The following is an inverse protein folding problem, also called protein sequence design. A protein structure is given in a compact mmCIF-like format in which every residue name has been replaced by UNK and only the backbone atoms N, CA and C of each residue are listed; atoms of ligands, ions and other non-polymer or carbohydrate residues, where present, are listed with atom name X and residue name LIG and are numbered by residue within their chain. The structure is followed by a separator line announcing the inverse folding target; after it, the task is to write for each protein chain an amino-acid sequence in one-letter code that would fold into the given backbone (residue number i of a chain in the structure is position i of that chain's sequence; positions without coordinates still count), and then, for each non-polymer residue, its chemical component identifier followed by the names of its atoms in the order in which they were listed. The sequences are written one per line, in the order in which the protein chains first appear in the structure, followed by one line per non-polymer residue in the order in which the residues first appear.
data_IF_905808305281
#
_entry.id   IF_905808305281
#
_cell.length_a   1.000
_cell.length_b   1.000
_cell.length_c   1.000
_cell.angle_alpha   90.00
_cell.angle_beta   90.00
_cell.angle_gamma   90.00
#
_symmetry.space_group_name_H-M   'P 1'
#
loop_
_entity.id
_entity.type
_entity.pdbx_description
1 polymer ?
#
# COMPACT_ATOMS: atom_id res chain seq x y z
N UNK A 1 -15.04 3.90 -13.07
CA UNK A 1 -13.73 3.95 -11.89
C UNK A 1 -13.62 2.43 -12.17
N UNK A 2 -11.93 1.81 -12.26
CA UNK A 2 -11.84 1.05 -11.89
C UNK A 2 -11.98 0.46 -10.57
N UNK A 3 -13.17 -0.06 -9.86
CA UNK A 3 -12.82 -0.72 -8.49
C UNK A 3 -11.85 -2.05 -8.33
N UNK A 4 -10.91 -2.18 -9.48
CA UNK A 4 -10.23 -3.83 -9.04
C UNK A 4 -8.70 -2.88 -8.16
N UNK A 5 -8.83 -1.67 -7.72
CA UNK A 5 -7.87 -1.72 -7.32
C UNK A 5 -7.50 -0.79 -5.98
N UNK A 6 -8.76 -1.51 -5.00
CA UNK A 6 -9.08 -1.21 -3.87
C UNK A 6 -8.27 -2.21 -2.84
N UNK A 7 -7.80 -2.08 -1.79
CA UNK A 7 -6.78 -3.07 -0.84
C UNK A 7 -7.71 -3.54 0.07
N UNK A 8 -7.36 -4.83 -0.11
CA UNK A 8 -8.46 -5.84 0.79
C UNK A 8 -7.44 -6.54 1.85
N UNK A 9 -8.31 -6.92 2.86
CA UNK A 9 -7.72 -7.45 4.44
C UNK A 9 -6.58 -8.84 3.55
N UNK A 10 -5.02 -9.39 4.51
CA UNK A 10 -4.08 -9.73 3.91
C UNK A 10 -3.25 -9.30 2.86
N UNK A 11 -3.69 -8.69 2.05
CA UNK A 11 -2.95 -7.90 1.06
C UNK A 11 -1.81 -7.01 1.79
N UNK A 12 -0.56 -6.81 0.47
CA UNK A 12 0.40 -6.26 1.18
C UNK A 12 0.53 -4.66 0.17
N UNK A 13 0.91 -3.27 0.83
CA UNK A 13 1.18 -2.82 0.21
C UNK A 13 2.64 -2.31 -0.03
N UNK A 14 3.41 -1.32 -0.77
CA UNK A 14 4.63 -1.42 -0.31
C UNK A 14 5.12 0.00 -0.95
N UNK A 15 6.57 0.90 -0.60
CA UNK A 15 6.95 1.95 -0.51
C UNK A 15 8.62 1.66 -0.81
N UNK A 16 8.90 2.88 -1.29
CA UNK A 16 10.34 2.94 -1.63
C UNK A 16 10.86 4.03 -0.39
N UNK A 17 11.82 4.25 0.81
CA UNK A 17 11.78 5.19 1.18
C UNK A 17 13.32 5.53 1.12
N UNK A 18 13.71 7.02 1.09
CA UNK A 18 15.14 7.46 0.11
C UNK A 18 16.01 7.84 1.47
N UNK A 19 15.52 7.52 2.74
CA UNK A 19 16.23 8.47 3.74
C UNK A 19 15.71 7.39 4.90
N UNK A 20 16.96 7.77 5.78
CA UNK A 20 18.67 7.49 6.69
C UNK A 20 18.85 6.35 4.56
N UNK A 21 18.70 5.76 4.02
CA UNK A 21 19.35 4.55 2.87
C UNK A 21 18.34 4.78 2.05
N UNK A 22 18.41 4.09 1.00
CA UNK A 22 17.30 3.59 0.25
C UNK A 22 16.68 2.10 0.75
N UNK A 23 15.47 2.31 1.08
CA UNK A 23 14.88 0.84 1.15
C UNK A 23 13.47 0.69 0.25
N UNK A 24 12.91 -0.99 0.48
CA UNK A 24 11.64 -0.70 0.45
C UNK A 24 10.62 -1.55 2.00
N UNK A 25 10.02 -0.69 2.21
CA UNK A 25 8.70 -0.63 3.26
C UNK A 25 7.91 -1.36 2.92
N UNK A 26 7.21 -3.02 3.66
CA UNK A 26 6.63 -3.56 3.27
C UNK A 26 5.83 -3.66 4.76
N UNK A 27 3.97 -3.74 4.17
CA UNK A 27 3.00 -3.73 5.15
C UNK A 27 2.02 -4.82 4.51
N UNK A 28 1.93 -5.58 5.18
CA UNK A 28 0.37 -6.52 5.99
C UNK A 28 -1.06 -5.85 6.36
N UNK A 29 -1.97 -5.94 4.93
CA UNK A 29 -2.64 -5.10 5.60
C UNK A 29 -3.85 -6.48 6.58
N UNK A 30 -3.68 -5.85 7.98
CA UNK A 30 -4.00 -6.91 8.56
C UNK A 30 -5.85 -6.12 9.35
N UNK A 31 -6.12 -5.68 8.90
CA UNK A 31 -7.57 -4.95 9.59
C UNK A 31 -8.03 -4.06 8.54
N UNK A 32 -9.62 -3.85 8.90
CA UNK A 32 -10.25 -3.30 7.93
C UNK A 32 -10.09 -1.54 7.82
N UNK A 33 -9.80 -1.20 8.53
CA UNK A 33 -8.97 0.00 8.88
C UNK A 33 -7.78 -0.01 8.61
N UNK A 34 -6.75 -0.72 8.10
CA UNK A 34 -4.99 -0.70 7.64
C UNK A 34 -6.10 -0.64 5.94
N UNK A 35 -7.03 -1.13 5.61
CA UNK A 35 -7.01 -1.43 3.72
C UNK A 35 -7.55 0.03 3.62
N UNK A 36 -9.00 0.79 4.58
CA UNK A 36 -9.33 2.13 4.28
C UNK A 36 -8.40 2.97 4.06
N UNK A 37 -6.97 2.95 5.18
CA UNK A 37 -6.33 3.82 5.23
C UNK A 37 -5.19 3.40 4.05
N UNK A 38 -5.36 2.25 3.25
CA UNK A 38 -4.19 1.73 2.27
C UNK A 38 -4.52 2.69 1.29
N UNK A 39 -5.89 2.42 1.16
CA UNK A 39 -6.63 3.22 -0.41
C UNK A 39 -6.18 4.83 0.03
N UNK A 40 -6.11 5.66 0.77
CA UNK A 40 -6.00 6.98 0.59
C UNK A 40 -4.16 7.15 0.00
N UNK A 41 -3.19 6.41 0.58
CA UNK A 41 -1.95 6.18 0.71
C UNK A 41 -2.01 5.93 -1.36
N UNK A 42 -2.77 4.75 -2.00
CA UNK A 42 -2.65 4.31 -2.99
C UNK A 42 -3.35 5.62 -4.11
N UNK A 43 -4.21 6.03 -3.42
CA UNK A 43 -4.68 6.87 -3.94
C UNK A 43 -3.94 8.24 -3.98
N UNK A 44 -3.03 8.76 -3.47
CA UNK A 44 -1.52 9.25 -3.46
C UNK A 44 -1.04 8.98 -4.45
N UNK A 45 -0.53 9.70 -5.87
CA UNK A 45 0.12 9.57 -6.52
C UNK A 45 1.77 9.79 -6.20
N UNK A 46 1.62 11.08 -6.00
CA UNK A 46 3.02 11.69 -5.11
C UNK A 46 3.58 10.58 -3.92
N UNK A 47 2.74 9.78 -2.63
CA UNK A 47 2.84 8.74 -1.93
C UNK A 47 3.74 7.85 -2.33
N UNK A 48 4.22 7.77 -3.19
CA UNK A 48 4.97 6.43 -4.00
C UNK A 48 4.78 5.28 -3.89
N UNK A 49 3.52 4.46 -2.68
CA UNK A 49 3.13 3.70 -2.35
C UNK A 49 1.83 2.74 -3.56
N UNK A 50 1.78 1.42 -3.33
CA UNK A 50 1.74 0.33 -4.19
C UNK A 50 1.31 -0.99 -3.66
N UNK A 51 0.11 -1.24 -4.57
CA UNK A 51 -0.29 -2.41 -3.72
C UNK A 51 0.58 -3.60 -4.07
N UNK A 52 0.60 -5.09 -3.22
CA UNK A 52 1.34 -6.11 -4.11
C UNK A 52 0.40 -6.80 -3.54
N UNK A 53 -0.24 -8.25 -4.39
CA UNK A 53 -1.31 -9.35 -4.53
C UNK A 53 0.03 -9.98 -3.31
N UNK A 54 -0.25 -10.15 -2.22
CA UNK A 54 0.09 -11.63 -1.67
C UNK A 54 -0.07 -13.34 -2.56
N UNK A 55 0.77 -13.70 -2.99
CA UNK A 55 0.65 -14.80 -3.19
C UNK A 55 0.55 -15.85 -2.44
#
# INVERSE_FOLDING_TARGET
MELDKMARLGDCIETTVRQPTPATLRLKLNTPAACAYANQLLMNPAGGWRLIRSS
#
